data_IF_733724941502
#
_entry.id   IF_733724941502
#
_cell.length_a   1.000
_cell.length_b   1.000
_cell.length_c   1.000
_cell.angle_alpha   90.00
_cell.angle_beta   90.00
_cell.angle_gamma   90.00
#
_symmetry.space_group_name_H-M   'P 1'
#
loop_
_entity.id
_entity.type
_entity.pdbx_description
1 polymer ?
#
# COMPACT_ATOMS: atom_id res chain seq x y z
N UNK A 1 -51.95 1.22 -0.35
CA UNK A 1 -50.58 1.04 0.44
C UNK A 1 -49.80 2.14 0.72
N UNK A 2 -49.89 3.18 0.35
CA UNK A 2 -48.91 4.51 1.11
C UNK A 2 -49.93 5.11 1.46
N UNK A 3 -51.65 5.39 0.56
CA UNK A 3 -52.71 6.19 1.60
C UNK A 3 -53.64 5.38 2.55
N UNK A 4 -52.67 4.47 2.86
CA UNK A 4 -53.48 3.28 3.61
C UNK A 4 -53.16 3.54 5.52
N UNK A 5 -51.93 4.32 5.59
CA UNK A 5 -50.95 4.09 6.69
C UNK A 5 -50.08 3.43 6.64
N UNK A 6 -50.24 2.20 5.62
CA UNK A 6 -49.14 0.77 6.49
C UNK A 6 -47.53 1.67 5.45
N UNK A 7 -46.55 0.88 6.73
CA UNK A 7 -44.97 1.65 6.97
C UNK A 7 -44.79 0.82 5.39
N UNK A 8 -43.85 1.58 4.63
CA UNK A 8 -43.11 0.57 3.99
C UNK A 8 -41.63 1.19 3.95
N UNK A 9 -40.57 -0.08 4.06
CA UNK A 9 -39.58 -0.61 4.54
C UNK A 9 -38.89 0.28 2.76
N UNK A 10 -37.97 1.12 3.25
CA UNK A 10 -36.96 1.08 2.05
C UNK A 10 -35.50 1.07 2.56
N UNK A 11 -34.80 0.11 1.76
CA UNK A 11 -33.52 -0.68 1.76
C UNK A 11 -32.45 0.29 0.16
N UNK A 12 -31.66 0.80 0.95
CA UNK A 12 -30.98 1.73 0.04
C UNK A 12 -29.72 1.02 0.33
N UNK A 13 -28.80 0.19 -0.78
CA UNK A 13 -27.62 -0.58 -1.12
C UNK A 13 -27.10 0.27 -2.27
N UNK A 14 -25.88 1.26 -1.43
CA UNK A 14 -24.64 1.68 -1.99
C UNK A 14 -23.43 1.58 -1.76
N UNK A 15 -22.51 1.27 -3.07
CA UNK A 15 -21.54 0.94 -2.78
C UNK A 15 -20.72 2.07 -2.63
N UNK A 16 -19.89 1.63 -1.93
CA UNK A 16 -18.49 2.76 -1.12
C UNK A 16 -17.37 2.39 -1.82
N UNK A 17 -17.29 1.93 -2.97
CA UNK A 17 -15.96 1.89 -3.67
C UNK A 17 -15.49 3.18 -4.14
N UNK A 18 -16.24 4.06 -4.38
CA UNK A 18 -15.62 5.50 -4.13
C UNK A 18 -16.10 6.14 -3.14
N UNK A 19 -15.91 6.64 -2.14
CA UNK A 19 -16.92 7.22 -0.86
C UNK A 19 -17.11 8.60 -0.64
N UNK A 20 -16.60 9.01 -2.19
CA UNK A 20 -16.77 10.62 -2.65
C UNK A 20 -18.33 10.54 -3.52
N UNK A 21 -18.53 9.26 -4.20
CA UNK A 21 -19.75 8.97 -5.19
C UNK A 21 -20.61 8.52 -4.00
N UNK A 22 -20.23 7.96 -3.80
CA UNK A 22 -21.41 7.31 -2.86
C UNK A 22 -21.92 8.25 -1.32
N UNK A 23 -21.20 9.25 -0.67
CA UNK A 23 -21.73 10.53 -0.42
C UNK A 23 -22.78 11.11 -1.18
N UNK A 24 -22.42 11.49 -2.28
CA UNK A 24 -23.35 12.12 -3.15
C UNK A 24 -24.39 11.67 -3.34
N UNK A 25 -24.34 10.08 -4.24
CA UNK A 25 -25.37 9.46 -4.22
C UNK A 25 -26.66 9.31 -2.82
N UNK A 26 -26.25 9.05 -1.80
CA UNK A 26 -26.63 9.24 -0.10
C UNK A 26 -27.18 10.42 0.14
N UNK A 27 -26.52 11.45 -0.13
CA UNK A 27 -27.14 13.06 0.38
C UNK A 27 -28.21 13.45 -0.85
N UNK A 28 -28.19 13.27 -1.63
CA UNK A 28 -29.43 13.09 -3.24
C UNK A 28 -30.43 12.45 -2.95
N UNK A 29 -30.34 11.44 -2.43
CA UNK A 29 -31.32 10.38 -1.99
C UNK A 29 -32.04 10.73 -1.32
N UNK A 30 -31.67 11.30 0.07
CA UNK A 30 -32.54 12.15 1.07
C UNK A 30 -32.99 13.64 0.69
N UNK A 31 -32.41 14.63 -0.28
CA UNK A 31 -32.81 15.68 -0.82
C UNK A 31 -34.05 15.30 -1.55
N UNK A 32 -34.25 14.48 -2.17
CA UNK A 32 -35.71 14.40 -2.94
C UNK A 32 -36.40 13.88 -2.20
N UNK A 33 -36.51 12.70 -1.09
CA UNK A 33 -37.28 11.92 0.01
C UNK A 33 -37.86 13.49 0.50
N UNK A 34 -36.57 14.25 0.97
CA UNK A 34 -37.38 15.80 1.66
C UNK A 34 -38.24 16.89 0.39
N UNK A 35 -37.92 16.82 -0.16
CA UNK A 35 -38.95 17.29 -1.44
C UNK A 35 -39.97 16.90 -1.82
N UNK A 36 -39.89 15.68 -1.48
CA UNK A 36 -40.87 14.88 -1.54
C UNK A 36 -42.17 15.44 -0.90
N UNK A 37 -41.57 14.89 0.49
CA UNK A 37 -42.18 15.31 1.72
C UNK A 37 -42.77 16.46 1.90
N UNK A 38 -42.33 17.44 1.49
CA UNK A 38 -42.79 18.51 1.45
C UNK A 38 -43.74 19.01 0.64
N UNK A 39 -43.86 18.56 -0.57
CA UNK A 39 -44.77 18.89 -1.51
C UNK A 39 -45.81 18.11 -1.62
N UNK A 40 -45.58 17.23 -1.25
CA UNK A 40 -47.08 16.18 -0.81
C UNK A 40 -47.41 16.71 0.87
N UNK A 41 -47.50 17.32 1.50
CA UNK A 41 -47.49 18.18 2.69
C UNK A 41 -47.58 16.84 3.37
N UNK A 42 -46.68 15.76 3.87
CA UNK A 42 -46.75 15.04 4.60
C UNK A 42 -45.72 15.35 5.47
N UNK A 43 -46.38 14.93 7.17
CA UNK A 43 -45.36 15.42 7.97
C UNK A 43 -43.63 14.97 8.14
N UNK A 44 -42.70 15.89 8.19
CA UNK A 44 -41.49 15.82 8.25
C UNK A 44 -41.16 14.83 9.38
N UNK A 45 -41.00 13.58 8.87
CA UNK A 45 -40.33 12.29 9.70
C UNK A 45 -38.71 12.58 9.48
N UNK A 46 -38.21 13.06 9.81
CA UNK A 46 -36.75 12.34 10.51
C UNK A 46 -36.33 11.25 9.84
N UNK A 47 -35.99 11.26 8.24
CA UNK A 47 -35.64 9.50 8.70
C UNK A 47 -34.76 9.00 9.43
N UNK A 48 -34.71 8.35 10.67
CA UNK A 48 -33.79 7.59 11.35
C UNK A 48 -33.20 6.40 10.36
N UNK A 49 -32.58 6.49 8.95
CA UNK A 49 -31.19 6.13 8.93
C UNK A 49 -30.53 5.52 9.52
N UNK A 50 -30.28 4.32 10.18
CA UNK A 50 -29.48 4.11 10.95
C UNK A 50 -28.19 3.41 9.71
N UNK A 51 -27.21 4.28 9.29
CA UNK A 51 -26.52 3.53 8.19
C UNK A 51 -25.45 2.12 8.42
N UNK A 52 -25.83 1.04 8.52
CA UNK A 52 -25.11 -0.40 8.09
C UNK A 52 -23.86 0.10 7.44
N UNK A 53 -22.64 0.63 7.67
CA UNK A 53 -21.49 0.75 7.15
C UNK A 53 -21.21 -0.98 7.29
N UNK A 54 -21.27 -1.56 5.67
CA UNK A 54 -20.03 -2.85 6.07
C UNK A 54 -18.85 -2.98 5.14
N UNK A 55 -17.90 -2.61 5.45
CA UNK A 55 -16.42 -3.25 5.16
C UNK A 55 -16.34 -4.25 4.36
N UNK A 56 -16.06 -4.81 3.23
CA UNK A 56 -15.92 -5.45 2.59
C UNK A 56 -14.78 -5.90 3.02
N UNK A 57 -13.20 -4.95 2.64
CA UNK A 57 -11.81 -4.35 2.47
C UNK A 57 -11.67 -4.31 4.11
N UNK A 58 -10.95 -4.76 4.66
CA UNK A 58 -10.18 -3.90 5.98
C UNK A 58 -11.51 -3.51 7.14
N UNK A 59 -11.84 -4.16 7.49
CA UNK A 59 -13.37 -4.22 8.36
C UNK A 59 -12.74 -3.70 9.47
N UNK A 60 -11.47 -3.83 10.23
CA UNK A 60 -10.59 -3.63 11.18
C UNK A 60 -9.75 -1.93 11.00
N UNK A 61 -10.35 -1.67 9.46
CA UNK A 61 -9.15 0.04 9.24
C UNK A 61 -7.83 0.13 10.01
N UNK A 62 -6.89 -1.19 9.85
CA UNK A 62 -5.57 -1.11 10.35
C UNK A 62 -4.98 -0.97 9.17
N UNK A 63 -4.40 0.73 9.41
CA UNK A 63 -3.91 1.45 8.44
C UNK A 63 -2.41 0.80 8.02
N UNK A 64 -1.78 0.37 9.33
CA UNK A 64 -1.02 -0.41 8.71
C UNK A 64 -0.78 -1.78 7.80
N UNK A 65 -1.75 -2.13 7.34
CA UNK A 65 -1.93 -3.09 6.08
C UNK A 65 -1.77 -2.78 5.05
N UNK A 66 -1.65 -1.43 5.30
CA UNK A 66 -1.83 -0.83 3.82
C UNK A 66 -0.56 0.32 3.30
N UNK A 67 -0.23 0.61 4.65
CA UNK A 67 1.51 2.13 4.37
C UNK A 67 2.87 0.82 4.62
N UNK A 68 2.19 -0.10 5.31
CA UNK A 68 3.73 -0.53 5.73
C UNK A 68 4.22 -1.49 4.43
N UNK A 69 3.71 -2.23 3.74
CA UNK A 69 4.04 -2.73 2.60
C UNK A 69 4.70 -2.15 1.67
N UNK A 70 3.45 -0.88 1.15
CA UNK A 70 4.25 0.08 0.28
C UNK A 70 5.54 0.85 0.82
N UNK A 71 5.98 0.85 1.98
CA UNK A 71 6.92 1.62 2.57
C UNK A 71 8.14 0.73 2.82
N UNK A 72 8.15 -0.89 2.94
CA UNK A 72 8.98 -1.40 2.51
C UNK A 72 9.44 -1.87 1.50
N UNK A 73 8.82 -1.79 0.50
CA UNK A 73 9.23 -1.83 -1.19
C UNK A 73 9.79 -0.50 -1.61
N UNK A 74 9.29 0.54 -1.06
CA UNK A 74 10.12 1.58 -1.44
C UNK A 74 11.77 1.78 -0.62
N UNK A 75 11.58 1.57 0.51
CA UNK A 75 12.97 1.42 1.76
C UNK A 75 13.76 0.44 0.77
N UNK A 76 13.69 -0.97 0.50
CA UNK A 76 14.32 -1.93 -0.53
C UNK A 76 14.55 -1.47 -2.26
N UNK A 77 14.16 -0.48 -2.76
CA UNK A 77 14.85 0.11 -3.65
C UNK A 77 15.66 1.41 -3.78
N UNK A 78 15.24 1.99 -2.81
CA UNK A 78 16.29 3.60 -2.65
C UNK A 78 17.04 2.99 -1.96
N UNK A 79 17.63 2.33 -0.92
CA UNK A 79 18.75 2.02 -0.42
C UNK A 79 20.02 1.17 -0.92
N UNK A 80 19.42 0.44 -1.83
CA UNK A 80 20.71 -0.49 -2.73
C UNK A 80 21.34 0.88 -3.38
N UNK A 81 20.62 1.19 -4.04
CA UNK A 81 20.74 2.48 -5.22
C UNK A 81 21.40 3.61 -4.37
N UNK A 82 21.13 3.92 -3.06
CA UNK A 82 22.09 4.82 -2.31
C UNK A 82 23.01 4.21 -1.75
N UNK A 83 23.43 3.29 -1.83
CA UNK A 83 24.76 2.63 -1.07
C UNK A 83 25.62 2.38 -1.93
N UNK A 84 24.71 1.90 -3.42
CA UNK A 84 25.91 2.17 -4.42
C UNK A 84 26.23 3.28 -4.88
N UNK A 85 25.44 4.48 -5.38
CA UNK A 85 25.95 5.89 -5.22
C UNK A 85 27.04 6.08 -4.42
N UNK A 86 27.02 6.33 -2.73
CA UNK A 86 27.73 6.42 -1.78
C UNK A 86 29.57 5.44 -1.77
N UNK A 87 29.19 4.45 -2.63
CA UNK A 87 30.31 3.54 -2.09
C UNK A 87 31.26 3.81 -3.75
N UNK A 88 30.46 4.28 -4.75
CA UNK A 88 31.15 4.67 -5.61
C UNK A 88 32.22 6.23 -6.09
N UNK A 89 31.31 6.95 -4.95
CA UNK A 89 31.71 8.19 -4.75
C UNK A 89 32.97 7.69 -3.82
N UNK A 90 32.79 6.81 -2.60
CA UNK A 90 34.42 6.87 -1.96
C UNK A 90 35.42 6.03 -2.79
N UNK A 91 35.19 5.20 -3.86
CA UNK A 91 35.99 4.86 -4.49
C UNK A 91 36.73 5.63 -5.20
N UNK A 92 36.34 6.52 -5.74
CA UNK A 92 36.79 7.89 -6.67
C UNK A 92 37.42 8.85 -5.99
N UNK A 93 36.94 9.20 -4.53
CA UNK A 93 37.41 9.81 -3.73
C UNK A 93 38.93 8.76 -2.80
N UNK A 94 39.22 7.89 -2.96
CA UNK A 94 40.09 7.07 -1.95
C UNK A 94 40.95 6.65 -3.37
N UNK A 95 41.11 6.92 -4.92
CA UNK A 95 41.31 6.86 -5.66
C UNK A 95 42.00 5.33 -6.14
N UNK A 96 41.12 4.41 -5.76
CA UNK A 96 41.25 2.89 -5.62
C UNK A 96 40.89 2.73 -7.15
N UNK A 97 39.93 3.74 -7.87
CA UNK A 97 40.11 3.07 -9.63
C UNK A 97 41.41 2.89 -10.42
N UNK A 98 42.31 3.84 -10.18
CA UNK A 98 43.80 3.76 -10.19
C UNK A 98 44.95 2.80 -10.38
N UNK A 99 44.49 2.35 -8.67
CA UNK A 99 44.80 0.82 -8.00
C UNK A 99 44.78 -0.10 -8.99
N UNK A 100 42.88 -0.33 -9.18
CA UNK A 100 42.42 -1.60 -10.44
C UNK A 100 42.58 -1.78 -11.76
N UNK A 101 43.40 -0.42 -11.97
CA UNK A 101 43.87 -0.39 -13.80
C UNK A 101 45.32 -1.15 -13.56
N UNK A 102 46.13 -0.73 -12.24
CA UNK A 102 47.71 -1.28 -12.42
C UNK A 102 47.26 -3.24 -12.02
N UNK A 103 46.26 -3.76 -11.08
CA UNK A 103 45.98 -4.51 -10.87
C UNK A 103 45.25 -6.07 -12.12
N UNK A 104 45.97 -6.90 -12.30
CA UNK A 104 46.14 -8.36 -13.57
C UNK A 104 44.40 -8.30 -13.35
N UNK A 105 43.20 -8.03 -12.52
CA UNK A 105 42.02 -8.16 -12.84
C UNK A 105 41.19 -7.55 -13.89
N UNK A 106 39.97 -8.71 -14.18
CA UNK A 106 39.20 -8.08 -15.52
C UNK A 106 38.59 -7.05 -15.23
N UNK A 107 37.40 -6.48 -16.35
CA UNK A 107 36.92 -5.64 -15.54
C UNK A 107 35.25 -6.34 -15.42
N UNK A 108 35.35 -7.37 -15.95
CA UNK A 108 34.03 -8.20 -15.78
C UNK A 108 34.28 -9.23 -14.58
N UNK A 109 34.95 -9.68 -13.62
CA UNK A 109 35.17 -10.13 -12.44
C UNK A 109 34.98 -8.59 -11.13
N UNK A 110 35.57 -7.56 -11.46
CA UNK A 110 35.40 -6.98 -10.62
C UNK A 110 33.84 -6.30 -10.77
N UNK A 111 33.02 -6.13 -12.07
CA UNK A 111 31.73 -5.52 -11.75
C UNK A 111 31.18 -6.41 -11.24
N UNK A 112 30.83 -7.63 -11.67
CA UNK A 112 30.53 -9.10 -11.34
C UNK A 112 30.45 -9.22 -9.73
N UNK A 113 31.63 -9.30 -9.30
CA UNK A 113 32.12 -9.21 -7.81
C UNK A 113 31.19 -7.98 -6.93
N UNK A 114 31.22 -6.47 -7.87
CA UNK A 114 30.53 -5.83 -6.71
C UNK A 114 29.31 -5.79 -6.84
N UNK A 115 28.81 -5.91 -8.27
CA UNK A 115 27.34 -6.86 -8.40
C UNK A 115 26.76 -7.23 -6.96
N UNK A 116 27.52 -8.39 -7.13
CA UNK A 116 26.72 -9.77 -5.99
C UNK A 116 27.11 -9.22 -4.42
N UNK A 117 28.03 -8.60 -4.31
CA UNK A 117 28.04 -8.12 -3.56
C UNK A 117 27.11 -6.87 -2.91
N UNK A 118 26.74 -6.07 -3.84
CA UNK A 118 25.38 -5.19 -3.59
C UNK A 118 24.01 -5.84 -3.13
N UNK A 119 23.76 -6.73 -4.51
CA UNK A 119 22.65 -7.69 -4.25
C UNK A 119 22.52 -8.36 -2.55
N UNK A 120 23.82 -8.94 -1.97
CA UNK A 120 23.60 -9.62 -0.91
C UNK A 120 23.16 -8.60 0.35
N UNK A 121 23.74 -7.35 0.24
CA UNK A 121 23.69 -6.19 0.93
C UNK A 121 22.28 -5.87 1.05
N UNK A 122 21.43 -5.51 -0.37
CA UNK A 122 20.14 -5.28 -0.89
C UNK A 122 19.22 -6.37 -0.36
N UNK A 123 19.63 -7.76 -0.54
CA UNK A 123 18.79 -8.49 -0.10
C UNK A 123 18.91 -8.77 1.54
N UNK A 124 19.82 -8.72 2.06
CA UNK A 124 19.63 -8.42 3.91
C UNK A 124 19.25 -7.17 4.26
N UNK A 125 19.24 -6.11 4.01
CA UNK A 125 18.42 -5.34 4.26
C UNK A 125 17.02 -5.11 3.83
N UNK A 126 16.72 -5.64 3.10
CA UNK A 126 15.20 -5.99 2.95
C UNK A 126 14.32 -7.04 3.69
N UNK A 127 15.74 -8.42 3.84
CA UNK A 127 14.98 -9.28 5.33
C UNK A 127 15.01 -8.13 6.57
N UNK A 128 15.67 -7.70 6.63
CA UNK A 128 15.75 -6.42 7.91
C UNK A 128 14.74 -5.59 8.24
N UNK A 129 14.51 -4.73 6.78
CA UNK A 129 12.53 -4.25 6.96
C UNK A 129 11.46 -4.84 7.03
N UNK A 130 11.91 -6.30 6.63
CA UNK A 130 10.66 -7.39 6.68
C UNK A 130 10.16 -7.41 7.91
N UNK A 131 11.37 -7.59 9.11
CA UNK A 131 11.15 -8.30 9.94
C UNK A 131 10.90 -6.67 11.01
N UNK A 132 11.29 -5.10 11.17
CA UNK A 132 11.01 -4.57 11.36
C UNK A 132 8.91 -4.43 10.97
N UNK A 133 9.27 -4.38 9.74
CA UNK A 133 7.50 -4.57 9.30
C UNK A 133 6.48 -5.51 10.48
N UNK A 134 7.30 -6.55 10.50
CA UNK A 134 6.44 -7.53 11.11
C UNK A 134 6.80 -7.72 12.88
N UNK A 135 7.51 -7.24 13.46
CA UNK A 135 7.77 -7.06 14.82
C UNK A 135 7.42 -5.49 15.29
N UNK A 136 7.59 -4.32 14.52
CA UNK A 136 6.68 -3.16 14.92
C UNK A 136 5.55 -2.78 15.19
N UNK A 137 5.31 -3.18 13.98
CA UNK A 137 3.56 -3.14 12.90
C UNK A 137 2.57 -4.48 12.92
N UNK A 138 3.19 -5.68 13.80
CA UNK A 138 2.16 -6.86 13.48
C UNK A 138 1.88 -7.57 12.37
N UNK A 139 2.52 -6.87 11.45
CA UNK A 139 2.69 -7.55 10.14
C UNK A 139 3.01 -8.91 9.96
N UNK A 140 1.60 -9.88 9.44
CA UNK A 140 1.99 -11.31 9.65
C UNK A 140 1.66 -11.72 7.95
N UNK A 141 2.67 -12.31 7.19
CA UNK A 141 2.53 -12.91 6.15
C UNK A 141 1.38 -13.77 5.75
N UNK A 142 0.38 -13.32 5.16
CA UNK A 142 -0.52 -14.42 5.00
C UNK A 142 -0.29 -15.57 3.28
N UNK A 143 0.08 -16.82 3.31
CA UNK A 143 0.57 -16.89 2.28
C UNK A 143 2.16 -17.91 2.39
N UNK A 144 2.56 -18.51 1.39
CA UNK A 144 3.57 -18.69 1.25
C UNK A 144 5.38 -18.14 1.42
N UNK A 145 5.73 -18.20 2.14
CA UNK A 145 7.13 -17.16 2.44
C UNK A 145 8.09 -17.87 1.29
N UNK A 146 8.26 -18.54 0.96
CA UNK A 146 9.42 -18.91 -0.48
C UNK A 146 8.69 -18.07 -1.51
N UNK A 147 7.65 -17.97 -1.95
CA UNK A 147 6.87 -17.41 -2.82
C UNK A 147 7.87 -15.48 -2.68
N UNK A 148 7.39 -15.03 -1.42
CA UNK A 148 7.74 -14.10 -1.30
C UNK A 148 9.36 -13.92 -1.05
N UNK A 149 10.43 -14.74 -0.62
CA UNK A 149 11.71 -14.70 -0.77
C UNK A 149 12.43 -14.70 -2.34
N UNK A 150 11.66 -15.46 -2.80
CA UNK A 150 11.76 -15.65 -4.20
C UNK A 150 11.59 -14.12 -5.32
N UNK A 151 10.26 -13.43 -4.91
CA UNK A 151 10.16 -12.05 -5.41
C UNK A 151 11.21 -11.34 -4.79
N UNK A 152 11.26 -11.01 -3.09
CA UNK A 152 12.49 -10.27 -3.01
C UNK A 152 13.88 -10.36 -3.71
N UNK A 153 14.04 -11.77 -4.00
CA UNK A 153 15.66 -11.77 -4.97
C UNK A 153 15.24 -11.31 -6.20
N UNK A 154 14.04 -11.45 -6.99
CA UNK A 154 13.97 -10.84 -8.06
C UNK A 154 13.79 -9.59 -8.12
N UNK A 155 13.43 -8.74 -7.08
CA UNK A 155 13.33 -7.35 -6.73
C UNK A 155 14.39 -6.56 -7.01
N UNK A 156 15.34 -7.27 -5.86
CA UNK A 156 16.83 -6.66 -5.50
C UNK A 156 17.69 -6.86 -6.90
N UNK A 157 17.63 -7.88 -7.31
CA UNK A 157 18.21 -7.82 -8.77
C UNK A 157 17.84 -7.55 -9.66
N UNK A 158 16.82 -6.79 -9.56
CA UNK A 158 16.19 -5.99 -11.08
C UNK A 158 16.38 -4.60 -10.72
N UNK A 159 16.62 -4.22 -9.36
CA UNK A 159 16.82 -2.47 -8.71
C UNK A 159 18.16 -2.16 -9.04
#
# INVERSE_FOLDING_TARGET
NLKEGKHADVQLLIDATDVNNARVIKNGFFALTQAYEVKEGLPHVTPQVVPHLRLWFNPGRKESLHIVPGAIALVTWIFPALLSAFAMVREKEQGTILQLYASSITAFELILGKAIAYFCVGFAESMLVVAEGMAVFGITFVGNPFAFLFCTVLYVASG
#
